data_IF_561175340774
#
_entry.id   IF_561175340774
#
_cell.length_a   1.000
_cell.length_b   1.000
_cell.length_c   1.000
_cell.angle_alpha   90.00
_cell.angle_beta   90.00
_cell.angle_gamma   90.00
#
_symmetry.space_group_name_H-M   'P 1'
#
loop_
_entity.id
_entity.type
_entity.pdbx_description
1 polymer ?
2 non-polymer ?
3 water ?
#
# COMPACT_ATOMS: atom_id res chain seq x y z
N UNK A 10 1.94 20.62 25.36
CA UNK A 10 1.76 21.98 24.76
C UNK A 10 1.23 21.91 23.31
N UNK A 11 -0.05 22.23 23.15
CA UNK A 11 -0.76 22.09 21.86
C UNK A 11 -0.49 23.26 20.92
N UNK A 12 -0.13 22.97 19.66
CA UNK A 12 0.18 24.02 18.66
C UNK A 12 -1.00 24.37 17.76
N UNK A 13 -1.78 23.37 17.36
CA UNK A 13 -2.97 23.58 16.56
C UNK A 13 -3.92 22.40 16.69
N UNK A 14 -5.21 22.68 16.45
CA UNK A 14 -6.25 21.67 16.41
C UNK A 14 -7.05 21.95 15.16
N UNK A 15 -7.20 20.95 14.30
CA UNK A 15 -7.87 21.08 13.01
C UNK A 15 -8.94 20.03 12.87
N UNK A 16 -10.17 20.49 12.72
CA UNK A 16 -11.32 19.60 12.54
C UNK A 16 -11.31 19.04 11.13
N UNK A 17 -11.13 17.73 10.99
CA UNK A 17 -11.09 17.10 9.68
C UNK A 17 -12.48 16.85 9.12
N UNK A 18 -13.33 16.27 9.96
CA UNK A 18 -14.66 15.84 9.60
C UNK A 18 -15.48 15.93 10.88
N UNK A 19 -16.82 15.80 10.78
CA UNK A 19 -17.60 15.80 12.01
C UNK A 19 -17.04 14.76 12.98
N UNK A 20 -16.82 15.15 14.24
CA UNK A 20 -16.32 14.23 15.25
C UNK A 20 -14.85 13.82 15.15
N UNK A 21 -14.08 14.40 14.23
CA UNK A 21 -12.66 14.05 14.04
C UNK A 21 -11.74 15.27 14.07
N UNK A 22 -10.79 15.25 15.00
CA UNK A 22 -9.83 16.33 15.17
C UNK A 22 -8.40 15.81 15.06
N UNK A 23 -7.59 16.61 14.37
CA UNK A 23 -6.17 16.43 14.22
C UNK A 23 -5.46 17.45 15.11
N UNK A 24 -4.61 16.97 16.02
CA UNK A 24 -4.03 17.80 17.07
C UNK A 24 -2.52 17.73 16.98
N UNK A 25 -1.87 18.86 16.77
CA UNK A 25 -0.44 18.91 16.73
C UNK A 25 0.05 19.40 18.07
N UNK A 26 0.99 18.67 18.64
CA UNK A 26 1.27 18.83 20.04
C UNK A 26 2.67 18.38 20.38
N UNK A 27 3.36 19.15 21.22
CA UNK A 27 4.63 18.75 21.78
C UNK A 27 4.37 17.75 22.88
N UNK A 28 5.14 16.68 22.92
CA UNK A 28 4.98 15.71 23.98
C UNK A 28 5.82 14.47 23.78
N UNK A 29 5.67 13.54 24.71
CA UNK A 29 6.42 12.31 24.73
C UNK A 29 5.47 11.15 24.42
N UNK A 30 5.82 10.35 23.41
CA UNK A 30 4.98 9.23 22.96
C UNK A 30 4.66 8.24 24.07
N UNK A 31 5.58 8.09 25.00
CA UNK A 31 5.42 7.13 26.10
C UNK A 31 4.31 7.53 27.07
N UNK A 32 3.85 8.79 27.00
CA UNK A 32 2.99 9.40 28.01
C UNK A 32 1.96 10.35 27.40
N UNK A 33 0.99 9.82 26.66
CA UNK A 33 -0.02 10.68 26.03
C UNK A 33 -1.40 10.12 26.31
N UNK A 34 -2.42 11.01 26.35
CA UNK A 34 -3.78 10.55 26.65
C UNK A 34 -4.50 9.93 25.44
N UNK A 35 -3.91 8.87 24.86
CA UNK A 35 -4.49 8.21 23.70
C UNK A 35 -4.62 6.70 23.91
N UNK A 36 -5.42 6.07 23.06
CA UNK A 36 -5.58 4.62 23.12
C UNK A 36 -4.30 3.87 22.71
N UNK A 37 -3.61 4.37 21.70
CA UNK A 37 -2.50 3.63 21.09
C UNK A 37 -1.49 4.63 20.51
N UNK A 38 -0.23 4.23 20.41
CA UNK A 38 0.75 5.09 19.78
C UNK A 38 1.41 4.30 18.65
N UNK A 39 1.92 5.03 17.66
CA UNK A 39 2.69 4.48 16.55
C UNK A 39 4.19 4.73 16.81
N UNK A 40 4.96 3.65 16.84
CA UNK A 40 6.40 3.70 17.09
C UNK A 40 7.13 3.72 15.73
N UNK A 41 8.16 4.54 15.61
CA UNK A 41 8.96 4.54 14.41
C UNK A 41 10.00 3.43 14.55
N UNK A 42 9.82 2.35 13.81
CA UNK A 42 10.57 1.12 14.05
C UNK A 42 11.40 0.74 12.83
N UNK A 43 11.94 -0.48 12.86
CA UNK A 43 12.75 -1.00 11.74
C UNK A 43 12.30 -2.41 11.40
N UNK A 44 12.98 -3.03 10.43
CA UNK A 44 12.56 -4.30 9.87
C UNK A 44 12.53 -5.43 10.89
N UNK A 45 13.38 -5.31 11.91
CA UNK A 45 13.52 -6.31 12.96
C UNK A 45 12.73 -5.97 14.24
N UNK A 46 11.99 -4.86 14.22
CA UNK A 46 11.28 -4.37 15.38
C UNK A 46 12.24 -4.30 16.58
N UNK A 47 13.48 -3.84 16.31
CA UNK A 47 14.51 -3.77 17.32
C UNK A 47 14.68 -2.31 17.75
N UNK A 48 14.40 -2.05 19.03
CA UNK A 48 14.30 -0.69 19.53
C UNK A 48 15.59 -0.22 20.17
N UNK A 49 16.67 -0.21 19.40
CA UNK A 49 18.01 0.13 19.92
C UNK A 49 18.31 1.61 19.82
N UNK A 50 17.53 2.34 19.01
CA UNK A 50 17.77 3.77 18.79
C UNK A 50 16.55 4.68 18.85
N UNK A 51 16.81 5.98 18.88
CA UNK A 51 15.79 7.01 18.77
C UNK A 51 14.56 6.91 19.67
N UNK A 52 13.42 7.29 19.11
CA UNK A 52 12.17 7.31 19.86
C UNK A 52 11.80 5.91 20.35
N UNK A 53 12.05 4.93 19.50
CA UNK A 53 11.82 3.53 19.84
C UNK A 53 12.56 3.10 21.13
N UNK A 54 13.79 3.55 21.29
CA UNK A 54 14.56 3.23 22.49
C UNK A 54 13.92 3.83 23.74
N UNK A 55 13.40 5.04 23.62
CA UNK A 55 12.76 5.71 24.75
C UNK A 55 11.46 5.00 25.11
N UNK A 56 10.68 4.62 24.08
CA UNK A 56 9.46 3.83 24.26
C UNK A 56 9.75 2.52 24.95
N UNK A 57 10.77 1.82 24.44
CA UNK A 57 11.16 0.52 24.98
C UNK A 57 11.58 0.60 26.44
N UNK A 58 12.35 1.64 26.78
CA UNK A 58 12.78 1.81 28.16
C UNK A 58 11.60 2.04 29.10
N UNK A 59 10.69 2.93 28.72
CA UNK A 59 9.51 3.19 29.51
C UNK A 59 8.63 1.95 29.60
N UNK A 60 8.64 1.12 28.56
CA UNK A 60 7.78 -0.07 28.54
C UNK A 60 8.34 -1.23 29.35
N UNK A 61 9.65 -1.27 29.54
CA UNK A 61 10.31 -2.43 30.09
C UNK A 61 10.42 -3.53 29.06
N UNK A 62 10.96 -4.69 29.47
CA UNK A 62 11.35 -5.71 28.51
C UNK A 62 10.22 -6.42 27.79
N UNK A 63 8.98 -6.29 28.26
CA UNK A 63 7.84 -6.97 27.60
C UNK A 63 7.69 -6.51 26.15
N UNK A 64 7.98 -5.23 25.89
CA UNK A 64 7.74 -4.68 24.55
C UNK A 64 8.69 -5.34 23.54
N UNK A 65 9.99 -5.25 23.79
CA UNK A 65 10.98 -5.94 22.93
C UNK A 65 10.72 -7.44 22.84
N UNK A 66 10.34 -8.05 23.96
CA UNK A 66 10.11 -9.49 24.00
C UNK A 66 8.98 -9.89 23.05
N UNK A 67 7.88 -9.14 23.06
CA UNK A 67 6.74 -9.48 22.21
C UNK A 67 7.07 -9.21 20.72
N UNK A 68 7.76 -8.10 20.45
CA UNK A 68 8.30 -7.81 19.11
C UNK A 68 9.24 -8.91 18.55
N UNK A 69 10.11 -9.45 19.39
CA UNK A 69 11.00 -10.55 18.99
C UNK A 69 10.15 -11.74 18.57
N UNK A 70 9.12 -12.07 19.36
CA UNK A 70 8.23 -13.18 19.03
C UNK A 70 7.45 -12.94 17.73
N UNK A 71 7.02 -11.70 17.49
CA UNK A 71 6.30 -11.40 16.25
C UNK A 71 7.18 -11.63 15.02
N UNK A 72 8.42 -11.15 15.11
CA UNK A 72 9.38 -11.29 14.00
C UNK A 72 9.72 -12.78 13.78
N UNK A 73 9.81 -13.53 14.88
CA UNK A 73 10.08 -14.97 14.80
C UNK A 73 8.94 -15.72 14.13
N UNK A 74 7.70 -15.34 14.45
CA UNK A 74 6.51 -16.00 13.89
C UNK A 74 6.26 -15.60 12.44
N UNK A 75 6.29 -14.30 12.13
CA UNK A 75 5.89 -13.85 10.79
C UNK A 75 7.04 -13.40 9.90
N UNK A 76 8.27 -13.42 10.41
CA UNK A 76 9.42 -12.97 9.63
C UNK A 76 9.65 -11.48 9.73
N UNK A 77 10.79 -11.02 9.22
CA UNK A 77 11.14 -9.61 9.30
C UNK A 77 10.14 -8.77 8.51
N UNK A 78 9.99 -7.50 8.86
CA UNK A 78 9.16 -6.58 8.09
C UNK A 78 9.99 -5.95 6.95
N UNK A 79 9.30 -5.28 6.03
CA UNK A 79 9.91 -4.56 4.93
C UNK A 79 9.55 -3.08 5.05
N UNK A 80 10.27 -2.19 4.35
CA UNK A 80 9.92 -0.75 4.37
C UNK A 80 8.45 -0.53 3.97
N UNK A 81 7.75 0.39 4.61
CA UNK A 81 6.34 0.66 4.29
C UNK A 81 5.42 -0.43 4.83
N UNK A 82 5.68 -0.85 6.07
CA UNK A 82 4.92 -1.91 6.73
C UNK A 82 4.47 -1.40 8.07
N UNK A 83 3.50 -2.11 8.66
CA UNK A 83 3.15 -1.87 10.07
C UNK A 83 2.62 -3.11 10.74
N UNK A 84 2.83 -3.18 12.05
CA UNK A 84 2.35 -4.32 12.82
C UNK A 84 1.95 -3.81 14.21
N UNK A 85 1.40 -4.68 15.03
CA UNK A 85 0.96 -4.30 16.36
C UNK A 85 1.50 -5.27 17.41
N UNK A 86 1.92 -4.76 18.57
CA UNK A 86 2.39 -5.61 19.66
C UNK A 86 1.74 -5.22 20.98
N UNK A 87 2.06 -5.99 22.01
CA UNK A 87 1.78 -5.60 23.39
C UNK A 87 2.65 -4.40 23.77
N UNK A 88 2.30 -3.73 24.86
CA UNK A 88 2.90 -2.44 25.21
C UNK A 88 3.70 -2.44 26.51
N UNK A 89 3.82 -3.58 27.18
CA UNK A 89 4.51 -3.63 28.48
C UNK A 89 3.89 -2.68 29.49
N UNK A 90 4.73 -1.86 30.14
CA UNK A 90 4.35 -0.93 31.23
C UNK A 90 3.97 0.50 30.76
N UNK A 91 3.82 0.68 29.44
CA UNK A 91 3.25 1.90 28.89
C UNK A 91 1.76 1.99 29.25
N UNK A 92 1.21 3.20 29.26
CA UNK A 92 -0.19 3.41 29.57
C UNK A 92 -1.12 3.13 28.41
N UNK A 93 -0.80 2.10 27.63
CA UNK A 93 -1.59 1.65 26.51
C UNK A 93 -1.59 0.11 26.53
N UNK A 94 -2.57 -0.50 25.85
CA UNK A 94 -2.62 -1.98 25.76
C UNK A 94 -1.82 -2.51 24.57
N UNK A 95 -1.57 -1.67 23.57
CA UNK A 95 -0.79 -2.08 22.39
C UNK A 95 0.07 -0.94 21.90
N UNK A 96 1.09 -1.28 21.11
CA UNK A 96 1.84 -0.29 20.37
C UNK A 96 1.84 -0.74 18.90
N UNK A 97 1.63 0.21 18.00
CA UNK A 97 1.68 -0.04 16.56
C UNK A 97 3.08 0.35 16.12
N UNK A 98 3.73 -0.52 15.36
CA UNK A 98 5.09 -0.30 14.90
C UNK A 98 5.06 -0.07 13.41
N UNK A 99 5.44 1.15 13.00
CA UNK A 99 5.49 1.52 11.62
C UNK A 99 6.95 1.45 11.18
N UNK A 100 7.19 0.86 10.02
CA UNK A 100 8.56 0.76 9.48
C UNK A 100 8.57 1.68 8.27
N UNK A 101 9.11 2.88 8.45
CA UNK A 101 9.24 3.81 7.35
C UNK A 101 10.45 3.43 6.50
N UNK A 102 10.60 4.07 5.36
CA UNK A 102 11.79 3.79 4.55
C UNK A 102 13.01 4.51 5.12
N UNK A 103 14.17 4.01 4.75
CA UNK A 103 15.45 4.75 4.90
C UNK A 103 15.54 5.69 3.72
N UNK A 104 15.74 6.98 3.99
CA UNK A 104 15.70 7.99 2.95
C UNK A 104 16.81 7.85 1.91
N UNK A 105 16.47 8.00 0.63
CA UNK A 105 17.47 8.25 -0.43
C UNK A 105 16.98 9.31 -1.40
N UNK A 106 17.80 10.34 -1.66
CA UNK A 106 17.48 11.36 -2.68
C UNK A 106 17.26 10.81 -4.08
N UNK A 107 17.91 9.68 -4.35
CA UNK A 107 17.83 9.03 -5.64
C UNK A 107 16.51 8.30 -5.86
N UNK A 108 15.81 8.03 -4.75
CA UNK A 108 14.57 7.30 -4.78
C UNK A 108 13.48 8.05 -3.99
N UNK A 109 13.41 9.37 -4.17
CA UNK A 109 12.54 10.21 -3.33
C UNK A 109 11.08 9.82 -3.47
N UNK A 110 10.56 9.72 -4.70
CA UNK A 110 9.14 9.41 -4.81
C UNK A 110 8.77 8.04 -4.22
N UNK A 111 9.71 7.09 -4.22
CA UNK A 111 9.46 5.76 -3.68
C UNK A 111 9.46 5.83 -2.17
N UNK A 112 10.39 6.60 -1.61
CA UNK A 112 10.42 6.84 -0.18
C UNK A 112 9.13 7.51 0.27
N UNK A 113 8.66 8.49 -0.50
CA UNK A 113 7.40 9.13 -0.18
C UNK A 113 6.28 8.08 -0.15
N UNK A 114 6.18 7.29 -1.21
CA UNK A 114 5.23 6.18 -1.27
C UNK A 114 5.32 5.26 -0.05
N UNK A 115 6.52 4.86 0.35
CA UNK A 115 6.67 3.92 1.46
C UNK A 115 6.32 4.52 2.83
N UNK A 116 6.66 5.79 3.04
CA UNK A 116 6.29 6.48 4.29
C UNK A 116 4.77 6.64 4.40
N UNK A 117 4.18 7.06 3.32
CA UNK A 117 2.74 7.20 3.27
C UNK A 117 2.03 5.86 3.58
N UNK A 118 2.51 4.79 2.94
CA UNK A 118 1.99 3.47 3.20
C UNK A 118 2.11 2.98 4.67
N UNK A 119 3.27 3.15 5.28
CA UNK A 119 3.43 2.82 6.69
C UNK A 119 2.38 3.54 7.56
N UNK A 120 2.14 4.82 7.29
CA UNK A 120 1.11 5.60 8.00
C UNK A 120 -0.30 5.05 7.71
N UNK A 121 -0.59 4.76 6.43
CA UNK A 121 -1.91 4.26 6.10
C UNK A 121 -2.15 2.92 6.79
N UNK A 122 -1.11 2.08 6.81
CA UNK A 122 -1.25 0.75 7.43
C UNK A 122 -1.44 0.86 8.93
N UNK A 123 -0.74 1.81 9.56
CA UNK A 123 -0.89 2.05 11.00
C UNK A 123 -2.32 2.51 11.34
N UNK A 124 -2.87 3.40 10.54
CA UNK A 124 -4.26 3.85 10.72
C UNK A 124 -5.23 2.68 10.59
N UNK A 125 -5.03 1.85 9.55
CA UNK A 125 -5.84 0.66 9.37
C UNK A 125 -5.81 -0.25 10.59
N UNK A 126 -4.63 -0.50 11.13
CA UNK A 126 -4.56 -1.32 12.33
C UNK A 126 -5.30 -0.70 13.50
N UNK A 127 -5.14 0.61 13.69
CA UNK A 127 -5.88 1.29 14.75
C UNK A 127 -7.38 1.14 14.58
N UNK A 128 -7.85 1.24 13.34
CA UNK A 128 -9.30 1.20 13.10
C UNK A 128 -9.81 -0.23 13.28
N UNK A 129 -8.96 -1.22 12.96
CA UNK A 129 -9.31 -2.64 13.17
C UNK A 129 -9.50 -2.95 14.66
N UNK A 130 -8.66 -2.39 15.51
CA UNK A 130 -8.80 -2.55 16.95
C UNK A 130 -9.82 -1.58 17.55
N UNK A 131 -10.56 -0.86 16.70
CA UNK A 131 -11.63 0.04 17.14
C UNK A 131 -11.15 1.20 18.02
N UNK A 132 -9.89 1.58 17.90
CA UNK A 132 -9.41 2.70 18.70
C UNK A 132 -10.02 4.06 18.29
N UNK A 133 -10.15 4.93 19.30
CA UNK A 133 -10.68 6.28 19.11
C UNK A 133 -9.61 7.36 19.03
N UNK A 134 -8.41 7.06 19.53
CA UNK A 134 -7.33 8.02 19.53
C UNK A 134 -6.00 7.35 19.31
N UNK A 135 -5.12 8.07 18.61
CA UNK A 135 -3.79 7.62 18.24
C UNK A 135 -2.79 8.80 18.27
N UNK A 136 -1.56 8.53 18.66
CA UNK A 136 -0.51 9.53 18.49
C UNK A 136 0.51 8.98 17.51
N UNK A 137 1.02 9.86 16.65
CA UNK A 137 1.92 9.51 15.56
C UNK A 137 3.08 10.46 15.52
N UNK A 138 4.31 9.93 15.50
CA UNK A 138 5.53 10.74 15.44
C UNK A 138 6.01 10.98 14.00
N UNK A 139 7.09 11.74 13.86
CA UNK A 139 7.64 12.07 12.54
C UNK A 139 8.48 10.89 12.05
N UNK A 140 7.80 9.79 11.74
CA UNK A 140 8.41 8.50 11.33
C UNK A 140 9.40 8.74 10.22
N UNK A 141 10.61 8.16 10.34
CA UNK A 141 11.65 8.25 9.33
C UNK A 141 12.52 9.51 9.34
N UNK A 142 12.13 10.51 10.12
CA UNK A 142 12.81 11.81 10.14
C UNK A 142 14.03 11.85 11.05
N UNK A 143 14.30 10.77 11.78
CA UNK A 143 15.46 10.75 12.69
C UNK A 143 16.62 9.97 12.10
N UNK A 144 16.87 8.79 12.65
CA UNK A 144 17.87 7.87 12.13
C UNK A 144 17.71 7.56 10.63
N UNK A 145 16.48 7.50 10.11
CA UNK A 145 16.29 7.16 8.71
C UNK A 145 16.44 8.35 7.73
N UNK A 146 16.71 9.55 8.23
CA UNK A 146 17.19 10.69 7.40
C UNK A 146 16.18 11.36 6.46
N UNK A 147 14.89 11.11 6.62
CA UNK A 147 13.89 11.71 5.73
C UNK A 147 13.82 13.22 6.01
N UNK A 148 14.05 14.09 4.99
CA UNK A 148 13.97 15.54 5.21
C UNK A 148 12.69 15.92 5.92
N UNK A 149 12.82 16.71 6.98
CA UNK A 149 11.75 16.91 7.94
C UNK A 149 10.49 17.42 7.25
N UNK A 150 10.65 18.44 6.42
CA UNK A 150 9.52 19.05 5.68
C UNK A 150 8.70 18.04 4.88
N UNK A 151 9.37 17.30 4.01
CA UNK A 151 8.69 16.34 3.15
C UNK A 151 8.06 15.22 3.99
N UNK A 152 8.72 14.88 5.10
CA UNK A 152 8.28 13.82 5.99
C UNK A 152 6.89 14.13 6.59
N UNK A 153 6.81 15.28 7.25
CA UNK A 153 5.58 15.72 7.86
C UNK A 153 4.46 15.99 6.84
N UNK A 154 4.80 16.55 5.69
CA UNK A 154 3.81 16.74 4.64
C UNK A 154 3.25 15.37 4.25
N UNK A 155 4.13 14.36 4.16
CA UNK A 155 3.74 13.03 3.67
C UNK A 155 2.79 12.36 4.71
N UNK A 156 3.16 12.45 5.98
CA UNK A 156 2.36 11.90 7.06
C UNK A 156 0.98 12.59 7.11
N UNK A 157 0.94 13.92 7.01
CA UNK A 157 -0.32 14.63 7.05
C UNK A 157 -1.19 14.30 5.84
N UNK A 158 -0.62 14.25 4.63
CA UNK A 158 -1.35 13.81 3.43
C UNK A 158 -1.94 12.45 3.59
N UNK A 159 -1.19 11.52 4.17
CA UNK A 159 -1.70 10.14 4.39
C UNK A 159 -2.96 10.15 5.26
N UNK A 160 -2.93 10.97 6.30
CA UNK A 160 -4.05 11.12 7.22
C UNK A 160 -5.24 11.78 6.53
N UNK A 161 -5.02 12.82 5.74
CA UNK A 161 -6.12 13.42 4.98
C UNK A 161 -6.76 12.38 4.06
N UNK A 162 -5.93 11.66 3.34
CA UNK A 162 -6.48 10.66 2.45
C UNK A 162 -7.26 9.59 3.23
N UNK A 163 -6.79 9.23 4.42
CA UNK A 163 -7.46 8.26 5.25
C UNK A 163 -8.96 8.58 5.48
N UNK A 164 -9.27 9.84 5.76
CA UNK A 164 -10.64 10.29 6.02
C UNK A 164 -11.39 10.79 4.79
N UNK A 165 -10.65 11.13 3.75
CA UNK A 165 -11.24 11.68 2.53
C UNK A 165 -11.57 10.56 1.53
N UNK A 166 -10.71 9.55 1.41
CA UNK A 166 -10.96 8.53 0.39
C UNK A 166 -12.22 7.73 0.70
N UNK A 167 -12.32 7.20 1.92
CA UNK A 167 -13.56 6.55 2.39
C UNK A 167 -14.00 7.26 3.66
N UNK A 168 -15.08 8.04 3.58
CA UNK A 168 -15.52 8.89 4.69
C UNK A 168 -16.27 8.11 5.79
N UNK A 169 -16.72 6.91 5.43
CA UNK A 169 -17.59 6.06 6.27
C UNK A 169 -16.77 5.09 7.11
N UNK A 170 -17.25 4.79 8.30
CA UNK A 170 -16.76 3.65 9.07
C UNK A 170 -15.42 3.83 9.75
N UNK A 171 -15.10 5.07 10.15
CA UNK A 171 -13.92 5.34 10.95
C UNK A 171 -14.26 5.39 12.44
N UNK A 172 -13.42 4.76 13.26
CA UNK A 172 -13.53 4.80 14.72
C UNK A 172 -12.71 5.96 15.30
N UNK A 173 -11.62 6.30 14.60
CA UNK A 173 -10.68 7.32 15.08
C UNK A 173 -11.33 8.69 15.15
N UNK A 174 -11.18 9.34 16.31
CA UNK A 174 -11.75 10.67 16.58
C UNK A 174 -10.72 11.74 16.96
N UNK A 175 -9.60 11.35 17.57
CA UNK A 175 -8.48 12.22 17.88
C UNK A 175 -7.21 11.64 17.29
N UNK A 176 -6.57 12.39 16.40
CA UNK A 176 -5.25 12.03 15.91
C UNK A 176 -4.23 13.08 16.34
N UNK A 177 -3.23 12.63 17.08
CA UNK A 177 -2.20 13.50 17.61
C UNK A 177 -0.94 13.32 16.79
N UNK A 178 -0.37 14.43 16.35
CA UNK A 178 0.92 14.43 15.70
C UNK A 178 1.89 15.08 16.66
N UNK A 179 2.92 14.32 17.05
CA UNK A 179 3.70 14.68 18.22
C UNK A 179 5.20 14.50 18.03
N UNK A 180 5.98 15.28 18.79
CA UNK A 180 7.42 15.10 18.94
C UNK A 180 7.83 15.83 20.22
N UNK A 181 8.95 15.45 20.82
CA UNK A 181 9.49 16.19 21.97
C UNK A 181 10.06 17.55 21.56
N UNK A 182 10.51 17.68 20.32
CA UNK A 182 11.14 18.92 19.83
C UNK A 182 10.14 19.92 19.26
N UNK A 183 10.27 21.16 19.70
CA UNK A 183 9.42 22.25 19.23
C UNK A 183 9.53 22.44 17.71
N UNK A 184 10.70 22.18 17.17
CA UNK A 184 10.95 22.43 15.75
C UNK A 184 10.19 21.41 14.88
N UNK A 185 10.18 20.16 15.30
CA UNK A 185 9.44 19.12 14.58
C UNK A 185 7.94 19.38 14.67
N UNK A 186 7.46 19.81 15.84
CA UNK A 186 6.03 20.14 16.03
C UNK A 186 5.59 21.30 15.14
N UNK A 187 6.40 22.36 15.05
CA UNK A 187 6.12 23.48 14.16
C UNK A 187 6.08 23.04 12.68
N UNK A 188 6.95 22.10 12.30
CA UNK A 188 6.90 21.53 10.96
C UNK A 188 5.55 20.84 10.75
N UNK A 189 5.11 20.07 11.75
CA UNK A 189 3.81 19.40 11.67
C UNK A 189 2.68 20.44 11.52
N UNK A 190 2.70 21.48 12.35
CA UNK A 190 1.65 22.49 12.30
C UNK A 190 1.62 23.16 10.91
N UNK A 191 2.79 23.47 10.36
CA UNK A 191 2.87 24.05 8.99
C UNK A 191 2.33 23.08 7.92
N UNK A 192 2.71 21.82 8.02
CA UNK A 192 2.22 20.78 7.07
C UNK A 192 0.68 20.70 7.11
N UNK A 193 0.12 20.79 8.30
CA UNK A 193 -1.32 20.75 8.47
C UNK A 193 -1.98 21.96 7.77
N UNK A 194 -1.39 23.14 7.95
CA UNK A 194 -1.87 24.37 7.29
C UNK A 194 -1.86 24.19 5.79
N UNK A 195 -0.72 23.73 5.26
CA UNK A 195 -0.58 23.56 3.81
C UNK A 195 -1.54 22.49 3.24
N UNK A 196 -1.53 21.30 3.83
CA UNK A 196 -2.37 20.22 3.34
C UNK A 196 -3.90 20.51 3.43
N UNK A 197 -4.35 21.20 4.48
CA UNK A 197 -5.79 21.45 4.72
C UNK A 197 -6.26 22.90 4.47
N UNK A 225 -5.82 11.53 -16.52
CA UNK A 225 -6.06 10.21 -17.12
C UNK A 225 -4.85 9.55 -17.75
N UNK A 226 -3.76 10.29 -17.93
CA UNK A 226 -2.50 9.75 -18.46
C UNK A 226 -1.26 10.16 -17.66
N UNK A 227 -0.33 9.21 -17.52
CA UNK A 227 0.93 9.44 -16.82
C UNK A 227 2.05 8.86 -17.62
N UNK A 228 3.25 9.40 -17.43
CA UNK A 228 4.43 8.94 -18.14
C UNK A 228 5.63 8.94 -17.21
N UNK A 229 6.41 7.87 -17.25
CA UNK A 229 7.53 7.70 -16.33
C UNK A 229 8.77 8.29 -16.97
N UNK A 230 9.82 8.57 -16.15
CA UNK A 230 11.03 9.20 -16.70
C UNK A 230 11.61 8.42 -17.87
N UNK A 231 11.63 7.09 -17.74
CA UNK A 231 12.06 6.21 -18.82
C UNK A 231 11.14 6.14 -20.04
N UNK A 232 9.96 6.77 -19.97
CA UNK A 232 9.06 6.87 -21.14
C UNK A 232 7.84 5.96 -21.14
N UNK A 233 7.77 5.04 -20.17
CA UNK A 233 6.62 4.12 -20.05
C UNK A 233 5.41 4.90 -19.58
N UNK A 234 4.31 4.72 -20.29
CA UNK A 234 3.10 5.47 -19.98
C UNK A 234 1.96 4.62 -19.40
N UNK A 235 1.26 5.21 -18.43
CA UNK A 235 0.16 4.58 -17.75
C UNK A 235 -1.14 5.26 -18.12
N UNK A 236 -2.13 4.46 -18.51
CA UNK A 236 -3.42 4.95 -18.95
C UNK A 236 -4.50 4.42 -18.05
N UNK A 237 -5.40 5.31 -17.66
CA UNK A 237 -6.59 4.94 -16.94
C UNK A 237 -7.69 4.72 -17.99
N UNK A 238 -8.19 3.48 -18.08
CA UNK A 238 -9.20 3.11 -19.09
C UNK A 238 -10.44 2.61 -18.35
N UNK A 239 -11.57 3.24 -18.62
CA UNK A 239 -12.81 2.92 -17.92
C UNK A 239 -13.65 1.94 -18.74
N UNK A 240 -13.27 0.66 -18.69
CA UNK A 240 -14.09 -0.37 -19.28
C UNK A 240 -13.76 -1.73 -18.70
N UNK A 241 -14.59 -2.72 -19.04
CA UNK A 241 -14.39 -4.08 -18.61
C UNK A 241 -13.10 -4.61 -19.18
N UNK A 242 -12.32 -5.32 -18.35
CA UNK A 242 -11.05 -5.91 -18.76
C UNK A 242 -11.22 -6.91 -19.92
N UNK A 243 -12.40 -7.50 -20.05
CA UNK A 243 -12.70 -8.33 -21.23
C UNK A 243 -12.74 -7.55 -22.55
N UNK A 244 -12.75 -6.22 -22.46
CA UNK A 244 -12.68 -5.35 -23.65
C UNK A 244 -11.28 -4.79 -23.88
N UNK A 245 -10.31 -5.22 -23.09
CA UNK A 245 -8.94 -4.72 -23.25
C UNK A 245 -8.41 -5.00 -24.64
N UNK A 246 -7.68 -4.03 -25.19
CA UNK A 246 -7.04 -4.17 -26.48
C UNK A 246 -5.54 -3.95 -26.32
N UNK A 247 -4.98 -4.57 -25.29
CA UNK A 247 -3.53 -4.58 -25.08
C UNK A 247 -2.99 -5.91 -25.56
N UNK A 248 -1.67 -6.00 -25.74
CA UNK A 248 -1.04 -7.28 -26.03
C UNK A 248 -1.32 -8.32 -24.94
N UNK A 249 -1.19 -7.90 -23.69
CA UNK A 249 -1.34 -8.81 -22.56
C UNK A 249 -2.40 -8.29 -21.59
N UNK A 250 -3.21 -9.21 -21.05
CA UNK A 250 -4.23 -8.90 -20.05
C UNK A 250 -3.99 -9.75 -18.81
N UNK A 251 -4.12 -9.14 -17.64
CA UNK A 251 -3.88 -9.86 -16.38
C UNK A 251 -5.20 -10.27 -15.76
N UNK A 252 -5.25 -11.53 -15.31
CA UNK A 252 -6.42 -12.08 -14.62
C UNK A 252 -6.04 -12.44 -13.19
N UNK A 253 -7.02 -12.39 -12.30
CA UNK A 253 -6.86 -12.85 -10.90
C UNK A 253 -7.60 -14.16 -10.67
N UNK A 254 -6.88 -15.20 -10.26
CA UNK A 254 -7.48 -16.53 -10.12
C UNK A 254 -7.19 -17.12 -8.76
N UNK A 255 -8.03 -18.05 -8.29
CA UNK A 255 -7.77 -18.69 -7.02
C UNK A 255 -6.80 -19.87 -7.17
N UNK A 256 -6.37 -20.43 -6.03
CA UNK A 256 -5.38 -21.54 -5.98
C UNK A 256 -5.67 -22.71 -6.89
N UNK A 257 -6.95 -23.06 -7.03
CA UNK A 257 -7.35 -24.22 -7.84
C UNK A 257 -7.62 -23.88 -9.31
N UNK A 258 -7.32 -22.65 -9.71
CA UNK A 258 -7.35 -22.20 -11.11
C UNK A 258 -8.76 -22.18 -11.72
N UNK A 259 -9.80 -22.25 -10.90
CA UNK A 259 -11.16 -22.18 -11.43
C UNK A 259 -11.51 -20.73 -11.78
N UNK A 260 -11.94 -20.49 -13.02
CA UNK A 260 -12.12 -19.14 -13.55
C UNK A 260 -13.54 -18.58 -13.41
N UNK A 261 -14.45 -19.37 -12.86
CA UNK A 261 -15.87 -19.03 -12.86
C UNK A 261 -16.36 -18.50 -11.52
N UNK A 262 -15.45 -18.12 -10.62
CA UNK A 262 -15.82 -17.85 -9.23
C UNK A 262 -15.74 -16.38 -8.81
N UNK A 263 -14.80 -15.63 -9.35
CA UNK A 263 -14.75 -14.19 -9.09
C UNK A 263 -15.30 -13.44 -10.28
N UNK A 264 -15.85 -12.24 -10.06
CA UNK A 264 -16.44 -11.50 -11.17
C UNK A 264 -15.44 -11.05 -12.26
N UNK A 265 -14.18 -10.83 -11.87
CA UNK A 265 -13.12 -10.50 -12.83
C UNK A 265 -12.82 -11.67 -13.80
N UNK A 266 -12.49 -12.85 -13.26
CA UNK A 266 -12.21 -14.03 -14.10
C UNK A 266 -13.42 -14.45 -14.92
N UNK A 267 -14.59 -14.41 -14.29
CA UNK A 267 -15.82 -14.78 -14.95
C UNK A 267 -16.07 -13.92 -16.18
N UNK A 268 -15.79 -12.62 -16.07
CA UNK A 268 -15.97 -11.73 -17.21
C UNK A 268 -15.02 -12.14 -18.33
N UNK A 269 -13.76 -12.42 -17.99
CA UNK A 269 -12.80 -12.90 -18.97
C UNK A 269 -13.19 -14.25 -19.56
N UNK A 270 -13.58 -15.20 -18.72
CA UNK A 270 -14.01 -16.52 -19.18
C UNK A 270 -15.17 -16.47 -20.16
N UNK A 271 -16.15 -15.60 -19.89
CA UNK A 271 -17.34 -15.47 -20.73
C UNK A 271 -16.99 -14.91 -22.11
N UNK A 272 -16.13 -13.89 -22.15
CA UNK A 272 -15.70 -13.32 -23.43
C UNK A 272 -14.70 -14.26 -24.14
N UNK A 273 -13.89 -15.01 -23.37
CA UNK A 273 -12.87 -15.88 -23.98
C UNK A 273 -13.42 -17.17 -24.62
N UNK A 274 -14.37 -17.81 -23.95
CA UNK A 274 -14.83 -19.17 -24.27
C UNK A 274 -14.27 -20.14 -23.23
N UNK A 275 -14.85 -21.35 -23.11
CA UNK A 275 -14.38 -22.33 -22.12
C UNK A 275 -12.99 -22.91 -22.35
N UNK A 276 -12.38 -22.65 -23.51
CA UNK A 276 -11.01 -23.11 -23.76
C UNK A 276 -10.00 -22.33 -22.91
N UNK A 277 -10.39 -21.15 -22.45
CA UNK A 277 -9.57 -20.42 -21.51
C UNK A 277 -9.34 -21.26 -20.25
N UNK A 278 -10.40 -21.87 -19.72
CA UNK A 278 -10.29 -22.74 -18.55
C UNK A 278 -9.44 -23.97 -18.80
N UNK A 279 -9.70 -24.63 -19.93
CA UNK A 279 -9.00 -25.87 -20.28
C UNK A 279 -7.50 -25.63 -20.51
N UNK A 280 -7.15 -24.53 -21.18
CA UNK A 280 -5.73 -24.21 -21.39
C UNK A 280 -5.01 -23.88 -20.07
N UNK A 281 -5.69 -23.16 -19.18
CA UNK A 281 -5.09 -22.82 -17.88
C UNK A 281 -4.84 -24.08 -17.06
N UNK A 282 -5.84 -24.95 -17.00
CA UNK A 282 -5.67 -26.26 -16.35
C UNK A 282 -4.54 -27.05 -16.99
N UNK A 283 -4.45 -27.01 -18.31
CA UNK A 283 -3.38 -27.72 -19.01
C UNK A 283 -1.98 -27.18 -18.67
N UNK A 284 -1.81 -25.86 -18.77
CA UNK A 284 -0.51 -25.24 -18.50
C UNK A 284 -0.18 -25.35 -17.01
N UNK A 285 -1.22 -25.49 -16.19
CA UNK A 285 -1.03 -25.63 -14.73
C UNK A 285 -0.62 -27.01 -14.23
N UNK A 286 -0.65 -28.02 -15.10
CA UNK A 286 -0.32 -29.38 -14.69
C UNK A 286 1.08 -29.50 -14.10
N UNK A 287 1.18 -30.09 -12.91
CA UNK A 287 2.46 -30.27 -12.23
C UNK A 287 2.95 -29.05 -11.46
N UNK A 288 2.18 -27.97 -11.48
CA UNK A 288 2.57 -26.77 -10.75
C UNK A 288 2.01 -26.85 -9.33
N UNK A 289 2.86 -26.66 -8.33
CA UNK A 289 2.40 -26.43 -6.97
C UNK A 289 1.91 -25.00 -6.90
N UNK A 290 0.64 -24.78 -7.25
CA UNK A 290 0.12 -23.43 -7.36
C UNK A 290 0.12 -22.80 -5.97
N UNK A 291 0.60 -21.56 -5.87
CA UNK A 291 0.46 -20.82 -4.61
C UNK A 291 0.41 -19.32 -4.86
N UNK A 292 0.29 -18.56 -3.75
CA UNK A 292 0.30 -17.11 -3.80
C UNK A 292 1.47 -16.67 -4.62
N UNK A 293 1.25 -15.89 -5.67
CA UNK A 293 2.37 -15.39 -6.47
C UNK A 293 2.62 -16.20 -7.74
N UNK A 294 1.91 -17.32 -7.90
CA UNK A 294 1.94 -18.05 -9.15
C UNK A 294 1.34 -17.24 -10.33
N UNK A 295 2.06 -17.24 -11.45
CA UNK A 295 1.63 -16.54 -12.68
C UNK A 295 1.66 -17.58 -13.80
N UNK A 296 0.54 -17.80 -14.47
CA UNK A 296 0.52 -18.77 -15.58
C UNK A 296 -0.03 -18.11 -16.82
N UNK A 297 0.58 -18.43 -17.96
CA UNK A 297 0.27 -17.80 -19.23
C UNK A 297 -0.56 -18.68 -20.14
N UNK A 298 -1.59 -18.09 -20.74
CA UNK A 298 -2.38 -18.72 -21.80
C UNK A 298 -2.60 -17.81 -23.00
N UNK A 299 -3.02 -18.41 -24.12
CA UNK A 299 -3.45 -17.62 -25.27
C UNK A 299 -4.82 -17.01 -24.92
N UNK A 300 -5.35 -16.21 -25.84
CA UNK A 300 -6.46 -15.32 -25.57
C UNK A 300 -7.80 -15.82 -26.09
N UNK A 301 -7.76 -16.76 -27.03
CA UNK A 301 -8.97 -17.29 -27.66
C UNK A 301 -9.83 -16.11 -28.16
N UNK A 302 -11.10 -16.02 -27.75
CA UNK A 302 -11.97 -14.93 -28.25
C UNK A 302 -11.63 -13.52 -27.75
N UNK A 303 -10.76 -13.41 -26.75
CA UNK A 303 -10.33 -12.10 -26.26
C UNK A 303 -9.55 -11.36 -27.34
N UNK A 304 -9.53 -10.04 -27.26
CA UNK A 304 -8.86 -9.23 -28.26
C UNK A 304 -7.35 -9.11 -28.02
N UNK A 305 -6.86 -9.58 -26.88
CA UNK A 305 -5.42 -9.53 -26.59
C UNK A 305 -4.68 -10.74 -27.17
N UNK A 306 -3.36 -10.80 -26.99
CA UNK A 306 -2.55 -11.94 -27.44
C UNK A 306 -2.37 -12.97 -26.33
N UNK A 307 -2.08 -12.52 -25.12
CA UNK A 307 -1.96 -13.44 -24.00
C UNK A 307 -2.69 -12.98 -22.75
N UNK A 308 -3.11 -13.95 -21.95
CA UNK A 308 -3.62 -13.71 -20.61
C UNK A 308 -2.62 -14.27 -19.59
N UNK A 309 -2.24 -13.45 -18.62
CA UNK A 309 -1.45 -13.92 -17.50
C UNK A 309 -2.39 -14.06 -16.30
N UNK A 310 -2.55 -15.30 -15.86
CA UNK A 310 -3.38 -15.59 -14.71
C UNK A 310 -2.51 -15.58 -13.45
N UNK A 311 -2.90 -14.75 -12.48
CA UNK A 311 -2.13 -14.63 -11.27
C UNK A 311 -2.87 -15.06 -10.01
N UNK A 312 -2.16 -15.69 -9.08
CA UNK A 312 -2.81 -16.02 -7.81
C UNK A 312 -2.40 -14.97 -6.79
N UNK A 313 -3.26 -13.98 -6.60
CA UNK A 313 -2.99 -12.83 -5.74
C UNK A 313 -3.18 -13.16 -4.28
N UNK A 314 -2.45 -12.48 -3.37
CA UNK A 314 -2.58 -12.77 -1.96
C UNK A 314 -3.82 -12.14 -1.35
N UNK A 315 -4.27 -12.72 -0.25
CA UNK A 315 -5.23 -12.05 0.61
C UNK A 315 -4.60 -10.85 1.31
N UNK A 316 -5.42 -9.84 1.54
CA UNK A 316 -4.96 -8.60 2.20
C UNK A 316 -4.27 -8.87 3.54
N UNK A 317 -4.90 -9.72 4.38
CA UNK A 317 -4.33 -10.17 5.67
C UNK A 317 -3.82 -9.01 6.52
N UNK A 318 -4.66 -8.00 6.68
CA UNK A 318 -4.30 -6.83 7.46
C UNK A 318 -3.10 -6.04 6.91
N UNK A 319 -2.89 -6.11 5.59
CA UNK A 319 -1.77 -5.45 4.96
C UNK A 319 -0.42 -6.03 5.38
N UNK A 320 -0.35 -7.34 5.49
CA UNK A 320 0.90 -8.00 5.91
C UNK A 320 2.08 -7.77 4.95
N UNK A 321 3.27 -7.97 5.49
CA UNK A 321 4.51 -7.87 4.74
C UNK A 321 4.45 -8.71 3.48
N UNK A 322 4.01 -9.95 3.63
CA UNK A 322 3.91 -10.89 2.49
C UNK A 322 2.86 -10.50 1.49
N UNK A 323 1.71 -10.04 1.98
CA UNK A 323 0.63 -9.66 1.07
C UNK A 323 1.08 -8.50 0.15
N UNK A 324 1.73 -7.51 0.72
CA UNK A 324 2.21 -6.37 -0.06
C UNK A 324 3.37 -6.74 -0.97
N UNK A 325 4.31 -7.56 -0.50
CA UNK A 325 5.50 -7.86 -1.31
C UNK A 325 5.12 -8.78 -2.47
N UNK A 326 4.30 -9.79 -2.16
CA UNK A 326 3.83 -10.73 -3.21
C UNK A 326 3.02 -10.03 -4.31
N UNK A 327 2.15 -9.08 -3.94
CA UNK A 327 1.38 -8.36 -4.95
C UNK A 327 2.32 -7.56 -5.85
N UNK A 328 3.33 -6.93 -5.24
CA UNK A 328 4.33 -6.18 -5.99
C UNK A 328 5.13 -7.10 -6.91
N UNK A 329 5.53 -8.27 -6.41
CA UNK A 329 6.26 -9.26 -7.22
C UNK A 329 5.45 -9.71 -8.42
N UNK A 330 4.17 -9.94 -8.21
CA UNK A 330 3.25 -10.34 -9.30
C UNK A 330 3.21 -9.29 -10.38
N UNK A 331 3.05 -8.03 -9.98
CA UNK A 331 2.99 -6.90 -10.92
C UNK A 331 4.31 -6.75 -11.71
N UNK A 332 5.43 -6.84 -11.02
CA UNK A 332 6.74 -6.78 -11.68
C UNK A 332 6.90 -7.95 -12.67
N UNK A 333 6.52 -9.15 -12.26
CA UNK A 333 6.65 -10.33 -13.10
C UNK A 333 5.82 -10.26 -14.37
N UNK A 334 4.58 -9.79 -14.28
CA UNK A 334 3.74 -9.61 -15.47
C UNK A 334 4.34 -8.64 -16.46
N UNK A 335 4.96 -7.58 -15.95
CA UNK A 335 5.69 -6.64 -16.81
C UNK A 335 6.93 -7.28 -17.44
N UNK A 336 7.73 -8.00 -16.63
CA UNK A 336 8.93 -8.65 -17.13
C UNK A 336 8.59 -9.64 -18.24
N UNK A 337 7.52 -10.42 -18.02
CA UNK A 337 7.02 -11.35 -19.04
C UNK A 337 6.68 -10.62 -20.33
N UNK A 338 5.90 -9.54 -20.23
CA UNK A 338 5.50 -8.77 -21.40
C UNK A 338 6.74 -8.30 -22.20
N UNK A 339 7.74 -7.77 -21.48
CA UNK A 339 9.01 -7.38 -22.06
C UNK A 339 9.75 -8.57 -22.70
N UNK A 340 9.90 -9.67 -21.97
CA UNK A 340 10.54 -10.87 -22.50
C UNK A 340 9.83 -11.44 -23.73
N UNK A 341 8.53 -11.17 -23.90
CA UNK A 341 7.79 -11.64 -25.09
C UNK A 341 7.85 -10.65 -26.25
N UNK A 342 8.65 -9.58 -26.10
CA UNK A 342 8.78 -8.50 -27.09
C UNK A 342 7.45 -7.80 -27.37
N UNK A 343 6.61 -7.66 -26.35
CA UNK A 343 5.31 -7.02 -26.54
C UNK A 343 5.30 -5.60 -25.98
N UNK A 344 4.26 -4.84 -26.33
CA UNK A 344 4.26 -3.40 -26.08
C UNK A 344 3.35 -2.92 -24.95
N UNK A 345 2.26 -3.65 -24.70
CA UNK A 345 1.26 -3.18 -23.78
C UNK A 345 0.71 -4.29 -22.87
N UNK A 346 0.30 -3.89 -21.67
CA UNK A 346 -0.33 -4.78 -20.71
C UNK A 346 -1.50 -4.06 -20.01
N UNK A 347 -2.60 -4.79 -19.82
CA UNK A 347 -3.77 -4.32 -19.08
C UNK A 347 -3.85 -5.00 -17.73
N UNK A 348 -3.85 -4.21 -16.64
CA UNK A 348 -4.13 -4.70 -15.29
C UNK A 348 -5.51 -4.23 -14.84
N UNK A 349 -6.36 -5.17 -14.43
CA UNK A 349 -7.51 -4.75 -13.63
C UNK A 349 -7.07 -4.57 -12.19
N UNK A 350 -7.98 -4.12 -11.35
CA UNK A 350 -7.67 -3.85 -9.95
C UNK A 350 -7.63 -5.15 -9.13
N UNK A 351 -6.67 -6.01 -9.46
CA UNK A 351 -6.56 -7.31 -8.82
C UNK A 351 -6.39 -7.16 -7.31
N UNK A 352 -6.99 -8.07 -6.57
CA UNK A 352 -6.86 -8.05 -5.12
C UNK A 352 -7.90 -7.21 -4.41
N UNK A 353 -8.66 -6.39 -5.14
CA UNK A 353 -9.57 -5.39 -4.53
C UNK A 353 -11.04 -5.85 -4.43
N UNK A 354 -11.34 -7.08 -4.86
CA UNK A 354 -12.66 -7.70 -4.63
C UNK A 354 -12.63 -8.64 -3.45
N UNK A 355 -12.73 -9.94 -3.74
CA UNK A 355 -12.67 -11.02 -2.73
C UNK A 355 -11.47 -10.99 -1.79
N UNK A 356 -10.31 -10.57 -2.30
CA UNK A 356 -9.08 -10.64 -1.53
C UNK A 356 -8.89 -9.45 -0.57
N UNK A 357 -9.72 -8.42 -0.70
CA UNK A 357 -9.84 -7.41 0.34
C UNK A 357 -8.83 -6.28 0.37
N UNK A 358 -8.05 -6.08 -0.70
CA UNK A 358 -7.12 -4.92 -0.72
C UNK A 358 -7.90 -3.62 -0.76
N UNK A 359 -7.66 -2.69 0.19
CA UNK A 359 -8.28 -1.38 0.07
C UNK A 359 -7.91 -0.77 -1.27
N UNK A 360 -8.86 -0.15 -1.94
CA UNK A 360 -8.68 0.21 -3.34
C UNK A 360 -7.67 1.34 -3.57
N UNK A 361 -7.68 2.36 -2.70
CA UNK A 361 -6.64 3.39 -2.76
C UNK A 361 -5.24 2.82 -2.53
N UNK A 362 -5.09 1.96 -1.53
CA UNK A 362 -3.80 1.33 -1.24
C UNK A 362 -3.31 0.52 -2.45
N UNK A 363 -4.19 -0.30 -3.03
CA UNK A 363 -3.81 -1.02 -4.24
C UNK A 363 -3.39 -0.11 -5.40
N UNK A 364 -4.19 0.92 -5.69
CA UNK A 364 -3.91 1.78 -6.82
C UNK A 364 -2.53 2.41 -6.67
N UNK A 365 -2.24 2.81 -5.43
CA UNK A 365 -0.99 3.48 -5.12
C UNK A 365 0.15 2.47 -5.22
N UNK A 366 -0.12 1.23 -4.83
CA UNK A 366 0.88 0.17 -4.91
C UNK A 366 1.25 -0.15 -6.35
N UNK A 367 0.26 -0.36 -7.21
CA UNK A 367 0.54 -0.71 -8.59
C UNK A 367 1.16 0.46 -9.36
N UNK A 368 0.69 1.66 -9.10
CA UNK A 368 1.29 2.84 -9.73
C UNK A 368 2.77 3.02 -9.35
N UNK A 369 3.06 2.98 -8.06
CA UNK A 369 4.44 3.05 -7.61
C UNK A 369 5.30 1.95 -8.22
N UNK A 370 4.78 0.73 -8.27
CA UNK A 370 5.57 -0.38 -8.80
C UNK A 370 5.89 -0.16 -10.27
N UNK A 371 4.92 0.34 -11.04
CA UNK A 371 5.16 0.61 -12.45
C UNK A 371 6.24 1.70 -12.65
N UNK A 372 6.24 2.73 -11.82
CA UNK A 372 7.27 3.78 -11.87
C UNK A 372 8.64 3.23 -11.47
N UNK A 373 8.68 2.43 -10.41
CA UNK A 373 9.94 1.82 -9.94
C UNK A 373 10.58 0.93 -11.02
N UNK A 374 9.79 0.01 -11.56
CA UNK A 374 10.28 -0.90 -12.61
C UNK A 374 10.75 -0.14 -13.85
N UNK A 375 9.91 0.75 -14.33
CA UNK A 375 10.23 1.61 -15.50
C UNK A 375 11.52 2.43 -15.30
N UNK A 376 11.78 2.87 -14.07
CA UNK A 376 12.88 3.80 -13.81
C UNK A 376 14.24 3.11 -13.72
N UNK A 377 14.24 1.84 -13.30
CA UNK A 377 15.47 1.09 -13.03
C UNK A 377 15.81 0.12 -14.14
N UNK A 378 14.98 0.10 -15.17
CA UNK A 378 15.14 -0.82 -16.28
C UNK A 378 15.05 -0.10 -17.62
N UNK A 379 15.89 -0.53 -18.55
CA UNK A 379 15.85 -0.05 -19.92
C UNK A 379 14.93 -1.03 -20.65
N UNK A 380 13.74 -0.58 -21.03
CA UNK A 380 12.77 -1.46 -21.68
C UNK A 380 12.82 -1.30 -23.20
N UNK A 381 12.85 -2.42 -23.91
CA UNK A 381 13.01 -2.40 -25.36
C UNK A 381 11.67 -2.31 -26.06
N UNK A 382 10.65 -2.99 -25.54
CA UNK A 382 9.33 -3.00 -26.20
C UNK A 382 8.16 -2.55 -25.30
N UNK A 383 8.22 -2.89 -24.01
CA UNK A 383 7.15 -2.50 -23.07
C UNK A 383 7.06 -0.98 -22.94
N UNK A 384 5.91 -0.43 -23.34
CA UNK A 384 5.74 1.02 -23.43
C UNK A 384 4.45 1.58 -22.81
N UNK A 385 3.41 0.75 -22.69
CA UNK A 385 2.13 1.16 -22.14
C UNK A 385 1.61 0.17 -21.10
N UNK A 386 1.13 0.70 -19.97
CA UNK A 386 0.39 -0.08 -18.98
C UNK A 386 -0.99 0.56 -18.86
N UNK A 387 -2.03 -0.23 -19.07
CA UNK A 387 -3.40 0.25 -18.95
C UNK A 387 -4.01 -0.31 -17.68
N UNK A 388 -4.60 0.56 -16.86
CA UNK A 388 -5.43 0.13 -15.73
C UNK A 388 -6.90 0.03 -16.18
N UNK A 389 -7.44 -1.18 -16.22
CA UNK A 389 -8.81 -1.41 -16.68
C UNK A 389 -9.78 -1.44 -15.50
N UNK A 390 -10.58 -0.38 -15.39
CA UNK A 390 -11.49 -0.18 -14.28
C UNK A 390 -12.92 -0.28 -14.79
N UNK A 391 -13.70 -1.18 -14.19
CA UNK A 391 -15.11 -1.38 -14.52
C UNK A 391 -15.90 -0.08 -14.37
N UNK A 392 -16.74 0.29 -15.36
CA UNK A 392 -17.52 1.53 -15.31
C UNK A 392 -18.30 1.70 -14.03
N UNK A 393 -18.80 0.60 -13.47
CA UNK A 393 -19.58 0.64 -12.24
C UNK A 393 -18.72 0.85 -10.99
N UNK A 394 -17.43 0.55 -11.06
CA UNK A 394 -16.56 0.56 -9.88
C UNK A 394 -16.08 1.97 -9.57
N UNK A 395 -16.93 2.76 -8.95
CA UNK A 395 -16.60 4.15 -8.71
C UNK A 395 -15.46 4.28 -7.67
N UNK A 396 -15.39 3.41 -6.68
CA UNK A 396 -14.30 3.52 -5.72
C UNK A 396 -12.93 3.31 -6.38
N UNK A 397 -12.83 2.36 -7.31
CA UNK A 397 -11.55 2.12 -8.02
C UNK A 397 -11.20 3.28 -8.93
N UNK A 398 -12.20 3.76 -9.69
CA UNK A 398 -12.02 4.93 -10.51
C UNK A 398 -11.49 6.11 -9.71
N UNK A 399 -12.06 6.36 -8.53
CA UNK A 399 -11.62 7.47 -7.67
C UNK A 399 -10.19 7.23 -7.13
N UNK A 400 -9.93 5.99 -6.69
CA UNK A 400 -8.60 5.60 -6.23
C UNK A 400 -7.52 5.93 -7.24
N UNK A 401 -7.68 5.43 -8.46
CA UNK A 401 -6.74 5.68 -9.54
C UNK A 401 -6.71 7.13 -9.97
N UNK A 402 -7.87 7.80 -10.12
CA UNK A 402 -7.91 9.22 -10.52
C UNK A 402 -7.17 10.07 -9.49
N UNK A 403 -7.44 9.84 -8.22
CA UNK A 403 -6.80 10.59 -7.16
C UNK A 403 -5.29 10.46 -7.25
N UNK A 404 -4.78 9.24 -7.45
CA UNK A 404 -3.33 9.04 -7.52
C UNK A 404 -2.73 9.62 -8.81
N UNK A 405 -3.41 9.46 -9.94
CA UNK A 405 -2.96 10.11 -11.17
C UNK A 405 -2.83 11.62 -10.97
N UNK A 406 -3.76 12.22 -10.25
CA UNK A 406 -3.71 13.67 -9.94
C UNK A 406 -2.50 14.04 -9.06
N UNK A 407 -2.25 13.28 -7.99
CA UNK A 407 -1.08 13.56 -7.12
C UNK A 407 0.23 13.42 -7.90
N UNK A 408 0.31 12.41 -8.74
CA UNK A 408 1.51 12.14 -9.52
C UNK A 408 1.74 13.20 -10.59
N UNK A 409 0.68 13.72 -11.19
CA UNK A 409 0.78 14.72 -12.26
C UNK A 409 1.01 16.16 -11.74
N UNK A 410 1.29 16.36 -10.45
CA UNK A 410 1.47 17.70 -9.86
C UNK A 410 2.77 17.86 -9.08
#
# INVERSE_FOLDING_TARGET
SMGGSPAGQKCFSRTVLAPGVVLIVQQGDLARLPVDVVVNASNEDLKHYGGLAAALSKAAGPELQADCDQIVKREGRLLPGNATISKAGKLPYHHVIHAVGPRWSGYEAPRCVYLLRRAVQLSLCLAEKYKYRSIAIPAISSGVFGFPLGRCVETIVSAIKENFQFKKDGHCLKEIYLVDVSEKTVEAFAEAVKTVFKATLPDTAAPPGLPPAAAGPGKTSWEKGSLVSPGGLQMLLVKEGVQNAKTDVVVNSVPLDLVLSRGPLSKSLLEKAGPELQEELDTVGQGVAVSMGTVLKTSSWNLDCRYVLHVVAPEWRNGSTSSLKIMEDIIRECMEITESLSLKSIAFPAIGTGNLGFPKNIFAELIISEVFKFSSKNQLKTLQEVHFLLHPSDHENIQAFSDEFARRANGNLVS
#
